data_IF_809282888694
#
_entry.id   IF_809282888694
#
_cell.length_a   1.000
_cell.length_b   1.000
_cell.length_c   1.000
_cell.angle_alpha   90.00
_cell.angle_beta   90.00
_cell.angle_gamma   90.00
#
_symmetry.space_group_name_H-M   'P 1'
#
loop_
_entity.id
_entity.type
_entity.pdbx_description
1 polymer ?
#
# COMPACT_ATOMS: atom_id res chain seq x y z
N UNK A 1 -27.27 -26.31 31.08
CA UNK A 1 -26.76 -25.39 30.32
C UNK A 1 -25.43 -24.75 29.85
N UNK A 2 -24.91 -25.38 29.41
CA UNK A 2 -23.11 -25.00 29.71
C UNK A 2 -23.03 -23.50 28.90
N UNK A 3 -22.50 -22.43 29.63
CA UNK A 3 -22.42 -20.78 29.61
C UNK A 3 -21.86 -20.88 28.09
N UNK A 4 -20.83 -21.84 27.51
CA UNK A 4 -20.30 -21.70 26.02
C UNK A 4 -21.47 -22.44 24.86
N UNK A 5 -22.75 -22.70 24.86
CA UNK A 5 -23.57 -22.76 24.02
C UNK A 5 -23.85 -21.35 23.35
N UNK A 6 -24.06 -20.57 24.29
CA UNK A 6 -24.84 -18.91 23.53
C UNK A 6 -23.26 -18.21 22.60
N UNK A 7 -22.42 -18.45 22.90
CA UNK A 7 -21.46 -17.38 21.96
C UNK A 7 -22.38 -16.66 20.51
N UNK A 8 -22.47 -18.02 19.60
CA UNK A 8 -22.94 -17.17 18.39
C UNK A 8 -24.47 -16.49 18.49
N UNK A 9 -24.99 -16.98 19.65
CA UNK A 9 -26.37 -15.95 20.04
C UNK A 9 -26.07 -14.56 20.05
N UNK A 10 -24.92 -14.39 21.36
CA UNK A 10 -24.37 -13.34 22.05
C UNK A 10 -24.12 -12.33 20.30
N UNK A 11 -22.83 -13.20 19.67
CA UNK A 11 -22.43 -12.12 18.87
C UNK A 11 -23.43 -12.27 17.53
N UNK A 12 -24.77 -12.77 17.31
CA UNK A 12 -25.04 -12.11 16.42
C UNK A 12 -26.10 -10.74 17.01
N UNK A 13 -26.55 -11.58 18.22
CA UNK A 13 -27.17 -10.35 18.83
C UNK A 13 -26.57 -8.88 19.22
N UNK A 14 -25.04 -8.47 19.35
CA UNK A 14 -24.45 -7.50 19.57
C UNK A 14 -24.50 -7.22 17.87
N UNK A 15 -24.35 -7.99 16.63
CA UNK A 15 -24.17 -7.21 14.95
C UNK A 15 -25.59 -6.80 15.04
N UNK A 16 -26.65 -7.33 15.75
CA UNK A 16 -28.20 -6.25 14.84
C UNK A 16 -28.31 -5.04 15.64
N UNK A 17 -27.47 -5.29 16.94
CA UNK A 17 -28.00 -4.45 17.57
C UNK A 17 -27.43 -2.88 16.68
N UNK A 18 -26.11 -2.45 16.17
CA UNK A 18 -25.44 -2.04 15.31
C UNK A 18 -25.98 -1.78 13.90
N UNK A 19 -27.00 -2.30 13.48
CA UNK A 19 -27.95 -2.74 12.33
C UNK A 19 -28.76 -1.11 12.01
N UNK A 20 -28.64 -0.78 10.53
CA UNK A 20 -29.74 0.31 10.65
C UNK A 20 -31.05 -0.18 10.93
N UNK A 21 -32.01 1.03 11.20
CA UNK A 21 -33.36 0.77 11.80
C UNK A 21 -34.01 -0.03 10.94
N UNK A 22 -33.67 0.02 9.55
CA UNK A 22 -34.81 -0.58 8.74
C UNK A 22 -33.96 -2.03 8.11
N UNK A 23 -33.21 -2.86 8.74
CA UNK A 23 -32.92 -4.24 8.74
C UNK A 23 -32.92 -4.77 10.22
N UNK A 24 -33.52 -4.12 10.78
CA UNK A 24 -33.34 -4.60 12.54
C UNK A 24 -34.65 -5.79 12.37
N UNK A 25 -35.48 -5.72 11.42
CA UNK A 25 -36.11 -6.87 11.33
C UNK A 25 -35.65 -8.39 11.04
N UNK A 26 -34.92 -8.16 9.97
CA UNK A 26 -34.11 -9.32 9.25
C UNK A 26 -33.21 -9.81 9.91
N UNK A 27 -32.72 -8.72 11.11
CA UNK A 27 -32.04 -9.48 12.14
C UNK A 27 -32.48 -9.88 13.42
N UNK A 28 -33.69 -9.68 13.46
CA UNK A 28 -34.61 -10.30 14.70
C UNK A 28 -35.43 -11.37 13.95
N UNK A 29 -35.32 -11.70 12.53
CA UNK A 29 -36.20 -12.97 12.01
C UNK A 29 -34.22 -13.93 12.11
N UNK A 30 -33.13 -13.56 11.50
CA UNK A 30 -32.58 -14.38 12.14
C UNK A 30 -32.02 -14.57 13.59
N UNK A 31 -31.87 -14.00 14.33
CA UNK A 31 -31.87 -14.22 15.76
C UNK A 31 -33.52 -15.81 16.03
N UNK A 32 -34.33 -15.23 15.73
CA UNK A 32 -35.44 -16.39 15.49
C UNK A 32 -34.78 -17.92 15.15
N UNK A 33 -34.61 -17.99 13.20
CA UNK A 33 -33.67 -18.80 13.29
C UNK A 33 -32.70 -19.65 13.29
N UNK A 34 -31.86 -18.58 14.55
CA UNK A 34 -30.90 -19.22 14.90
C UNK A 34 -31.14 -19.74 16.06
N UNK A 35 -32.07 -19.40 17.20
CA UNK A 35 -32.90 -20.11 18.49
C UNK A 35 -33.68 -21.46 17.57
N UNK A 36 -33.93 -21.95 16.53
CA UNK A 36 -34.41 -23.02 16.51
C UNK A 36 -33.60 -23.81 15.72
N UNK A 37 -32.32 -23.91 15.72
CA UNK A 37 -31.28 -24.97 14.90
C UNK A 37 -30.74 -25.27 16.74
N UNK A 38 -30.76 -26.90 17.05
CA UNK A 38 -30.13 -27.76 17.68
C UNK A 38 -28.79 -27.96 17.70
N UNK A 39 -28.68 -27.83 16.68
CA UNK A 39 -27.18 -29.04 16.56
C UNK A 39 -25.91 -27.84 16.44
N UNK A 40 -25.06 -27.84 17.45
CA UNK A 40 -23.87 -26.58 17.41
C UNK A 40 -23.33 -26.09 16.53
N UNK A 41 -23.22 -26.76 15.79
CA UNK A 41 -22.16 -27.22 14.50
C UNK A 41 -22.96 -26.00 13.20
N UNK A 42 -24.00 -26.89 13.67
CA UNK A 42 -25.17 -25.49 11.82
C UNK A 42 -25.03 -24.01 12.75
N UNK A 43 -25.26 -24.08 13.90
CA UNK A 43 -25.58 -22.64 14.72
C UNK A 43 -24.14 -21.81 14.14
N UNK A 44 -22.97 -22.43 14.79
CA UNK A 44 -22.11 -21.38 14.47
C UNK A 44 -21.82 -20.88 12.90
N UNK A 45 -22.31 -22.29 11.89
CA UNK A 45 -22.48 -21.80 10.54
C UNK A 45 -23.39 -20.97 10.22
N UNK A 46 -24.60 -20.98 10.57
CA UNK A 46 -25.77 -19.94 10.20
C UNK A 46 -25.12 -18.85 10.88
N UNK A 47 -24.47 -18.71 12.47
CA UNK A 47 -24.62 -17.33 12.54
C UNK A 47 -23.04 -16.71 11.83
N UNK A 48 -22.30 -17.78 11.32
CA UNK A 48 -21.03 -17.03 10.33
C UNK A 48 -21.75 -16.45 9.19
N UNK A 49 -22.60 -16.84 8.74
CA UNK A 49 -23.72 -16.48 7.43
C UNK A 49 -24.15 -15.38 7.45
N UNK A 50 -25.11 -15.16 8.61
CA UNK A 50 -25.41 -14.03 9.08
C UNK A 50 -24.80 -12.37 9.24
N UNK A 51 -23.57 -13.22 10.59
CA UNK A 51 -22.91 -12.14 10.70
C UNK A 51 -21.87 -11.28 8.97
N UNK A 52 -21.80 -12.42 8.01
CA UNK A 52 -20.88 -12.26 6.90
C UNK A 52 -22.09 -11.18 6.08
N UNK A 53 -23.38 -11.56 6.43
CA UNK A 53 -24.83 -10.58 5.28
C UNK A 53 -25.20 -9.42 6.00
N UNK A 54 -24.48 -9.26 7.11
CA UNK A 54 -24.07 -7.92 7.90
C UNK A 54 -23.49 -7.10 7.54
N UNK A 55 -22.19 -7.80 7.90
CA UNK A 55 -20.91 -6.90 7.73
C UNK A 55 -20.68 -6.64 5.92
N UNK A 56 -21.64 -7.36 5.03
CA UNK A 56 -21.32 -6.85 3.60
C UNK A 56 -22.58 -5.70 3.68
N UNK A 57 -23.32 -5.30 4.08
CA UNK A 57 -24.14 -4.54 3.99
C UNK A 57 -23.76 -3.05 5.30
N UNK A 58 -22.69 -3.25 5.97
CA UNK A 58 -22.10 -2.38 7.17
C UNK A 58 -21.18 -0.94 5.69
N UNK A 59 -22.02 -1.03 4.59
CA UNK A 59 -21.38 -0.05 3.56
C UNK A 59 -21.19 1.64 4.30
N UNK A 60 -21.98 1.99 5.02
CA UNK A 60 -22.12 3.30 5.79
C UNK A 60 -21.23 3.21 6.82
N UNK A 61 -20.75 2.11 7.85
CA UNK A 61 -20.13 1.88 8.89
C UNK A 61 -18.56 2.09 7.91
N UNK A 62 -18.28 1.40 6.65
CA UNK A 62 -17.13 1.10 5.96
C UNK A 62 -16.99 2.16 5.59
N UNK A 63 -17.64 3.23 5.05
CA UNK A 63 -17.76 4.35 4.25
C UNK A 63 -17.51 5.16 5.58
N UNK A 64 -17.42 5.53 6.52
CA UNK A 64 -17.23 6.15 7.80
C UNK A 64 -16.12 5.79 8.45
N UNK A 65 -15.66 4.67 8.59
CA UNK A 65 -13.75 4.57 8.72
C UNK A 65 -13.17 5.14 8.22
N UNK A 66 -13.59 4.24 6.62
CA UNK A 66 -12.26 5.23 5.32
C UNK A 66 -12.19 6.18 5.37
N UNK A 67 -13.60 7.19 5.91
CA UNK A 67 -13.99 8.61 5.68
C UNK A 67 -12.78 9.00 6.90
N UNK A 68 -12.64 8.36 7.65
CA UNK A 68 -12.05 8.68 9.00
C UNK A 68 -10.90 8.80 9.08
N UNK A 69 -10.13 7.38 8.04
CA UNK A 69 -8.84 7.44 7.85
C UNK A 69 -8.74 8.32 7.31
N UNK A 70 -8.92 8.29 5.84
CA UNK A 70 -8.68 9.27 4.91
C UNK A 70 -8.72 10.89 5.44
N UNK A 71 -9.80 11.62 6.25
CA UNK A 71 -9.03 12.66 6.52
C UNK A 71 -8.20 12.95 7.73
N UNK A 72 -8.33 11.72 8.58
CA UNK A 72 -7.36 11.42 9.88
C UNK A 72 -5.95 11.82 8.57
N UNK A 73 -5.48 11.23 7.87
CA UNK A 73 -3.98 11.29 7.27
C UNK A 73 -3.80 12.49 6.32
N UNK A 74 -5.31 12.77 6.40
CA UNK A 74 -5.19 14.46 5.41
C UNK A 74 -4.75 15.09 6.11
N UNK A 75 -5.08 15.24 7.61
CA UNK A 75 -5.17 16.49 8.31
C UNK A 75 -3.64 16.34 9.07
N UNK A 76 -3.44 14.90 9.43
CA UNK A 76 -1.90 14.75 10.08
C UNK A 76 -1.40 15.30 8.85
N UNK A 77 -0.89 15.30 7.29
CA UNK A 77 -0.50 15.81 6.10
C UNK A 77 0.49 16.71 5.90
N UNK A 78 -1.07 17.54 6.40
CA UNK A 78 -1.34 18.77 5.77
C UNK A 78 -0.87 19.68 7.24
N UNK A 79 -1.10 18.92 8.74
CA UNK A 79 -0.51 19.59 9.88
C UNK A 79 0.89 19.88 9.40
N UNK A 80 2.21 18.59 8.95
CA UNK A 80 2.86 18.40 9.09
C UNK A 80 3.80 19.37 7.64
N UNK A 81 3.05 20.04 6.77
CA UNK A 81 3.62 21.02 5.42
C UNK A 81 3.37 21.87 5.83
N UNK A 82 2.68 22.01 6.93
CA UNK A 82 2.91 23.61 7.67
C UNK A 82 4.25 23.56 8.86
N UNK A 83 4.48 22.40 8.98
CA UNK A 83 5.59 22.68 9.97
C UNK A 83 7.44 22.14 9.50
N UNK A 84 6.91 22.06 8.19
CA UNK A 84 8.32 22.00 7.20
C UNK A 84 9.04 23.56 6.85
N UNK A 85 10.03 23.40 7.55
CA UNK A 85 10.58 24.94 6.79
C UNK A 85 11.54 24.67 5.76
N UNK A 86 11.38 23.59 4.87
CA UNK A 86 12.44 23.72 3.45
C UNK A 86 11.28 23.48 2.52
N UNK A 87 11.34 24.91 1.88
CA UNK A 87 10.24 25.34 0.55
C UNK A 87 10.66 23.75 -0.21
N UNK A 88 11.59 23.25 -1.04
CA UNK A 88 11.62 22.32 -1.59
C UNK A 88 10.72 21.04 -1.76
N UNK A 89 11.07 20.60 -0.16
CA UNK A 89 10.32 19.21 0.67
C UNK A 89 8.78 19.54 0.16
N UNK A 90 8.55 21.06 0.73
CA UNK A 90 6.84 21.33 0.57
C UNK A 90 6.21 21.20 -0.44
N UNK A 91 7.07 21.94 -1.42
CA UNK A 91 6.87 21.74 -2.50
C UNK A 91 6.56 20.12 -3.45
N UNK A 92 7.39 18.94 -3.03
CA UNK A 92 6.80 17.90 -3.27
C UNK A 92 6.11 17.08 -2.79
N UNK A 93 5.23 17.07 -1.22
CA UNK A 93 4.40 16.73 -0.24
C UNK A 93 2.96 17.25 -0.54
N UNK A 94 3.48 18.59 -1.32
CA UNK A 94 2.04 19.30 -1.89
C UNK A 94 1.05 18.52 -3.31
N UNK A 95 2.15 18.07 -4.28
CA UNK A 95 2.28 17.05 -5.07
C UNK A 95 1.70 15.78 -4.90
N UNK A 96 2.20 15.06 -3.71
CA UNK A 96 1.74 13.92 -3.28
C UNK A 96 0.31 13.91 -2.61
N UNK A 97 0.46 15.16 -1.44
CA UNK A 97 -0.74 15.34 -1.00
C UNK A 97 -2.14 15.39 -2.30
N UNK A 98 -2.10 16.65 -3.12
CA UNK A 98 -2.67 16.49 -4.33
C UNK A 98 -3.28 15.47 -5.17
N UNK A 99 -2.29 14.41 -5.17
CA UNK A 99 -2.16 13.20 -6.46
C UNK A 99 -3.41 12.38 -5.35
N UNK A 100 -3.05 12.03 -3.47
CA UNK A 100 -3.68 11.31 -2.95
C UNK A 100 -4.67 11.84 -2.84
N UNK A 101 -5.15 13.22 -2.71
CA UNK A 101 -6.57 13.97 -2.87
C UNK A 101 -7.39 13.19 -4.34
N UNK A 102 -6.70 13.52 -5.53
CA UNK A 102 -7.06 13.32 -6.66
C UNK A 102 -7.47 11.71 -6.34
N UNK A 103 -6.78 10.53 -6.23
CA UNK A 103 -6.89 8.96 -5.89
C UNK A 103 -8.26 8.73 -5.02
N UNK A 104 -8.05 10.10 -3.95
CA UNK A 104 -9.46 9.64 -2.65
C UNK A 104 -10.70 10.34 -3.37
N UNK A 105 -11.31 11.29 -3.91
CA UNK A 105 -11.75 11.90 -4.64
C UNK A 105 -12.63 10.91 -5.99
N UNK A 106 -11.58 10.52 -7.32
CA UNK A 106 -11.77 9.46 -7.68
C UNK A 106 -12.80 8.26 -6.84
N UNK A 107 -11.91 7.27 -6.11
CA UNK A 107 -11.97 6.29 -4.82
C UNK A 107 -13.27 7.18 -4.19
N UNK A 108 -14.03 8.07 -3.89
CA UNK A 108 -15.58 8.33 -3.69
C UNK A 108 -16.95 8.13 -4.64
N UNK A 109 -16.50 8.20 -5.90
CA UNK A 109 -17.63 7.63 -6.77
C UNK A 109 -17.89 6.46 -6.48
N UNK A 110 -19.39 6.19 -6.87
CA UNK A 110 -19.35 4.52 -5.91
C UNK A 110 -19.60 4.03 -6.97
N UNK A 111 -18.58 2.34 -6.75
CA UNK A 111 -17.86 1.49 -7.54
C UNK A 111 -16.28 1.91 -8.28
N UNK A 112 -15.97 3.12 -7.46
CA UNK A 112 -13.86 3.55 -8.03
C UNK A 112 -13.27 3.20 -6.90
N UNK A 113 -13.67 2.28 -5.89
CA UNK A 113 -12.58 0.88 -5.25
C UNK A 113 -13.21 -0.20 -5.64
N UNK A 114 -14.06 -0.54 -6.21
CA UNK A 114 -14.94 -1.82 -6.20
C UNK A 114 -14.84 -2.66 -5.54
N UNK A 115 -16.17 -3.32 -5.80
CA UNK A 115 -15.80 -4.49 -4.70
C UNK A 115 -14.45 -5.19 -4.84
N UNK A 116 -13.62 -5.91 -3.76
CA UNK A 116 -12.66 -6.10 -4.04
C UNK A 116 -13.07 -7.80 -4.33
N UNK A 117 -11.72 -8.59 -5.21
CA UNK A 117 -12.23 -9.83 -5.83
C UNK A 117 -12.45 -10.64 -4.49
N UNK A 118 -13.05 -11.59 -4.93
CA UNK A 118 -13.78 -12.54 -3.64
C UNK A 118 -13.00 -13.44 -2.92
N UNK A 119 -11.38 -13.02 -3.78
CA UNK A 119 -10.02 -14.01 -3.01
C UNK A 119 -9.91 -13.39 -2.02
N UNK A 120 -9.33 -14.09 -0.88
CA UNK A 120 -9.15 -13.88 0.21
C UNK A 120 -7.74 -13.13 0.37
N UNK A 121 -6.73 -13.42 -0.45
CA UNK A 121 -5.64 -12.64 -1.04
C UNK A 121 -5.33 -11.01 -1.41
N UNK A 122 -6.37 -10.65 -1.86
CA UNK A 122 -7.03 -9.77 -2.28
C UNK A 122 -7.69 -8.77 -1.25
N UNK A 123 -7.83 -9.42 -0.26
CA UNK A 123 -8.76 -9.15 1.05
C UNK A 123 -7.45 -9.00 2.34
N UNK A 124 -6.63 -9.90 2.01
CA UNK A 124 -5.07 -9.67 3.32
C UNK A 124 -4.21 -8.00 2.67
N UNK A 125 -4.06 -8.49 0.88
CA UNK A 125 -3.14 -7.08 0.66
C UNK A 125 -4.00 -5.98 1.00
N UNK A 126 -4.88 -5.97 0.83
CA UNK A 126 -5.85 -4.78 1.29
C UNK A 126 -5.91 -4.15 2.37
N UNK A 127 -6.31 -4.97 3.28
CA UNK A 127 -6.57 -4.93 4.61
C UNK A 127 -5.15 -4.58 5.26
N UNK A 128 -3.99 -5.42 4.55
CA UNK A 128 -2.81 -5.90 5.50
C UNK A 128 -1.68 -4.29 5.03
N UNK A 129 -2.54 -3.64 3.68
CA UNK A 129 -1.76 -2.19 2.83
C UNK A 129 -2.34 -1.53 3.55
N UNK A 130 -3.43 -1.56 4.53
CA UNK A 130 -4.00 0.13 5.15
C UNK A 130 -3.65 -0.11 6.78
N UNK A 131 -3.26 -1.42 7.53
CA UNK A 131 -3.27 -1.58 8.31
C UNK A 131 -1.99 -1.16 8.56
N UNK A 132 -0.88 -1.67 7.49
CA UNK A 132 0.34 -1.28 7.53
C UNK A 132 0.91 0.32 7.71
N UNK A 133 0.39 1.01 6.85
CA UNK A 133 -0.35 2.33 6.54
C UNK A 133 -0.46 3.19 7.48
N UNK A 134 -1.72 2.45 8.45
CA UNK A 134 -2.04 3.33 9.09
C UNK A 134 -0.87 3.05 10.64
N UNK A 135 -0.47 1.50 11.19
CA UNK A 135 0.59 1.84 12.17
C UNK A 135 2.02 2.75 12.03
N UNK A 136 1.95 2.67 10.39
CA UNK A 136 3.19 3.81 10.00
C UNK A 136 3.08 5.29 10.30
N UNK A 137 1.58 5.58 10.21
CA UNK A 137 1.33 6.97 10.05
C UNK A 137 1.03 7.07 12.15
N UNK A 138 0.92 6.35 12.42
CA UNK A 138 0.47 6.44 14.31
C UNK A 138 1.84 6.14 14.95
N UNK A 139 3.05 5.16 14.25
CA UNK A 139 4.07 4.86 14.84
C UNK A 139 4.73 6.76 14.72
N UNK A 140 4.31 7.46 13.75
CA UNK A 140 5.15 8.90 13.34
C UNK A 140 4.17 9.70 13.98
N UNK A 141 3.20 9.37 14.25
CA UNK A 141 2.09 10.90 15.41
C UNK A 141 2.32 10.61 16.82
N UNK A 142 3.06 9.59 17.29
CA UNK A 142 3.76 9.68 18.83
C UNK A 142 4.39 10.10 19.56
N UNK A 143 5.50 10.21 18.97
CA UNK A 143 7.14 10.53 18.74
C UNK A 143 7.21 11.93 19.11
N UNK A 144 8.15 12.51 19.90
CA UNK A 144 8.67 13.71 20.46
C UNK A 144 9.05 14.53 18.90
N UNK A 145 8.72 15.14 18.33
CA UNK A 145 9.23 16.09 17.16
C UNK A 145 10.27 16.86 17.59
N UNK A 146 11.17 15.80 17.06
CA UNK A 146 12.72 16.36 17.34
C UNK A 146 13.33 16.70 15.41
N UNK A 147 14.47 17.08 16.01
CA UNK A 147 14.65 17.16 13.98
C UNK A 147 15.02 15.96 13.29
N UNK A 148 14.46 14.56 14.10
CA UNK A 148 15.00 13.50 13.72
C UNK A 148 13.48 12.77 12.76
N UNK A 149 12.24 13.79 12.93
CA UNK A 149 10.84 13.95 12.77
C UNK A 149 10.70 13.91 11.53
N UNK A 150 11.36 14.19 10.97
CA UNK A 150 11.49 15.25 9.41
C UNK A 150 11.47 13.74 8.42
N UNK A 151 12.75 12.92 9.11
CA UNK A 151 12.87 11.77 8.25
C UNK A 151 11.96 10.60 8.91
N UNK A 152 11.58 10.41 10.16
CA UNK A 152 10.42 9.35 10.37
C UNK A 152 9.58 9.56 9.17
N UNK A 153 8.74 10.49 9.48
CA UNK A 153 7.59 11.15 8.40
C UNK A 153 8.06 10.82 6.83
N UNK A 154 8.93 11.26 6.18
CA UNK A 154 9.19 10.96 4.72
C UNK A 154 9.08 9.25 4.72
N UNK A 155 9.89 8.25 5.56
CA UNK A 155 9.94 6.69 5.64
C UNK A 155 9.10 6.44 5.79
N UNK A 156 7.64 7.04 6.35
CA UNK A 156 6.42 6.84 6.32
C UNK A 156 5.63 6.60 5.03
N UNK A 157 5.36 7.82 4.66
CA UNK A 157 4.30 8.47 3.77
C UNK A 157 4.66 7.51 1.99
N UNK A 158 6.09 7.30 1.92
CA UNK A 158 6.13 6.67 0.73
C UNK A 158 5.84 5.10 0.56
N UNK A 159 6.24 4.15 1.77
CA UNK A 159 5.80 3.43 1.78
C UNK A 159 4.10 3.28 1.50
N UNK A 160 3.85 4.07 2.45
CA UNK A 160 2.21 4.01 2.58
C UNK A 160 1.24 4.42 0.85
N UNK A 161 2.10 5.38 0.03
CA UNK A 161 2.03 5.97 -0.93
C UNK A 161 1.91 4.59 -2.27
N UNK A 162 3.11 3.80 -2.10
CA UNK A 162 3.32 2.33 -2.74
C UNK A 162 2.19 1.11 -2.41
N UNK A 163 1.96 1.71 -1.12
CA UNK A 163 0.62 0.25 -0.44
C UNK A 163 -0.64 1.09 -1.78
N UNK A 164 -0.95 1.91 -1.72
CA UNK A 164 -2.15 3.10 -1.85
C UNK A 164 -1.96 2.71 -3.72
N UNK A 165 -0.52 2.28 -4.40
CA UNK A 165 -0.68 2.09 -5.69
C UNK A 165 -0.87 0.62 -5.80
N UNK A 166 -0.44 -0.13 -4.99
CA UNK A 166 -0.77 -1.54 -5.55
C UNK A 166 -1.93 -2.06 -5.07
N UNK A 167 -2.99 -1.37 -4.24
CA UNK A 167 -4.30 -1.64 -3.87
C UNK A 167 -5.34 -0.97 -4.91
N UNK A 168 -4.57 -0.16 -5.82
CA UNK A 168 -5.31 0.47 -6.98
C UNK A 168 -5.36 -0.80 -7.78
N UNK A 169 -3.93 -1.45 -8.29
CA UNK A 169 -3.89 -2.08 -9.13
C UNK A 169 -4.28 -3.47 -9.11
N UNK A 170 -4.69 -3.55 -7.73
CA UNK A 170 -5.18 -4.88 -7.29
C UNK A 170 -6.71 -5.12 -7.52
N UNK A 171 -7.41 -4.00 -7.61
CA UNK A 171 -8.58 -3.57 -7.26
C UNK A 171 -9.62 -4.77 -8.68
N UNK A 172 -10.75 -5.43 -8.59
CA UNK A 172 -11.18 -6.49 -9.35
C UNK A 172 -11.71 -5.79 -10.49
N UNK A 173 -11.88 -4.52 -10.98
CA UNK A 173 -11.63 -3.41 -11.51
C UNK A 173 -10.21 -3.03 -12.84
N UNK A 174 -9.11 -3.43 -12.55
CA UNK A 174 -8.25 -2.97 -12.73
C UNK A 174 -7.49 -3.39 -14.05
N UNK A 175 -7.25 -2.88 -14.99
CA UNK A 175 -6.63 -2.71 -16.35
C UNK A 175 -5.61 -3.94 -16.29
N UNK A 176 -4.85 -4.07 -14.67
CA UNK A 176 -3.72 -4.98 -14.46
C UNK A 176 -4.41 -6.76 -14.72
N UNK A 177 -3.63 -6.92 -15.43
CA UNK A 177 -3.41 -8.53 -15.88
C UNK A 177 -3.03 -9.01 -14.88
N UNK A 178 -2.72 -10.41 -13.88
CA UNK A 178 -2.11 -11.47 -13.52
C UNK A 178 -0.71 -11.29 -13.89
N UNK A 179 -0.47 -11.05 -15.16
CA UNK A 179 0.71 -10.80 -15.94
C UNK A 179 1.46 -9.80 -15.78
N UNK A 180 0.28 -8.32 -16.00
CA UNK A 180 0.81 -6.72 -15.63
C UNK A 180 1.74 -6.81 -14.27
N UNK A 181 0.79 -7.67 -13.12
CA UNK A 181 1.38 -7.33 -12.04
C UNK A 181 2.81 -8.73 -12.26
N UNK A 182 2.73 -9.30 -11.93
CA UNK A 182 4.20 -10.85 -12.26
C UNK A 182 4.91 -9.85 -12.82
N UNK A 183 4.98 -9.28 -14.17
CA UNK A 183 6.12 -8.59 -15.33
C UNK A 183 6.45 -7.16 -14.34
N UNK A 184 5.40 -6.74 -13.81
CA UNK A 184 5.88 -5.22 -13.30
C UNK A 184 6.67 -5.74 -11.82
N UNK A 185 5.88 -6.14 -10.87
CA UNK A 185 6.81 -6.46 -9.48
C UNK A 185 8.22 -7.30 -9.42
N UNK A 186 7.88 -8.59 -10.63
CA UNK A 186 8.80 -9.08 -10.63
C UNK A 186 9.92 -8.67 -10.98
N UNK A 187 9.87 -8.04 -12.18
CA UNK A 187 11.76 -7.01 -12.95
C UNK A 187 11.95 -6.24 -11.89
N UNK A 188 11.08 -5.57 -11.06
CA UNK A 188 11.38 -4.75 -10.10
C UNK A 188 12.18 -5.77 -8.94
N UNK A 189 11.54 -6.20 -8.63
CA UNK A 189 12.57 -7.10 -7.36
C UNK A 189 13.67 -7.69 -8.00
N UNK A 190 13.38 -8.46 -8.91
CA UNK A 190 14.65 -8.91 -9.68
C UNK A 190 15.83 -7.75 -10.20
N UNK A 191 15.43 -6.45 -10.46
CA UNK A 191 15.98 -5.36 -10.35
C UNK A 191 17.15 -5.32 -9.17
N UNK A 192 16.32 -5.50 -8.01
CA UNK A 192 16.72 -4.87 -6.23
C UNK A 192 17.86 -5.80 -6.27
N UNK A 193 17.51 -6.99 -6.86
CA UNK A 193 18.14 -8.40 -6.38
C UNK A 193 19.60 -8.58 -7.19
N UNK A 194 19.80 -7.89 -8.24
CA UNK A 194 20.71 -7.29 -9.26
C UNK A 194 21.22 -6.40 -8.88
N UNK A 195 20.88 -5.12 -8.26
CA UNK A 195 21.71 -4.37 -7.24
C UNK A 195 22.46 -4.97 -6.01
N UNK A 196 21.61 -5.81 -5.26
CA UNK A 196 21.87 -6.24 -3.70
C UNK A 196 23.24 -7.11 -4.06
N UNK A 197 22.98 -7.86 -5.26
CA UNK A 197 24.09 -8.87 -5.73
C UNK A 197 25.62 -7.78 -5.87
N UNK A 198 24.95 -6.87 -6.50
CA UNK A 198 26.70 -5.82 -7.26
C UNK A 198 26.97 -5.65 -5.84
N UNK A 199 26.43 -4.75 -4.57
CA UNK A 199 26.65 -4.44 -3.77
C UNK A 199 27.62 -5.21 -2.90
N UNK A 200 26.82 -6.30 -2.25
CA UNK A 200 27.29 -7.59 -1.41
C UNK A 200 29.09 -8.39 -2.41
N UNK A 201 29.04 -8.60 -3.79
CA UNK A 201 30.18 -8.81 -4.58
C UNK A 201 31.32 -7.77 -4.36
N UNK A 202 30.96 -6.40 -4.75
CA UNK A 202 31.68 -5.34 -5.35
C UNK A 202 31.14 -4.52 -4.15
N UNK A 203 31.83 -4.25 -3.08
CA UNK A 203 31.38 -4.02 -1.77
C UNK A 203 32.09 -2.45 -2.00
N UNK A 204 32.16 -1.06 -1.78
CA UNK A 204 31.20 -0.66 -0.58
C UNK A 204 29.31 -0.63 -1.26
N UNK A 205 28.28 0.06 -0.32
CA UNK A 205 27.35 0.51 -1.26
C UNK A 205 27.74 1.51 -2.27
N UNK A 206 27.35 1.82 -3.63
CA UNK A 206 27.21 2.82 -4.29
C UNK A 206 26.99 4.27 -4.02
N UNK A 207 28.00 5.42 -3.52
CA UNK A 207 27.55 6.62 -2.99
C UNK A 207 26.61 7.34 -4.08
N UNK A 208 25.96 6.93 -5.43
CA UNK A 208 25.26 7.68 -5.83
C UNK A 208 24.14 6.64 -6.46
N UNK A 209 23.22 7.22 -6.87
CA UNK A 209 21.92 6.57 -7.28
C UNK A 209 21.97 6.15 -8.61
N UNK A 210 23.06 6.13 -9.66
CA UNK A 210 22.97 6.21 -10.89
C UNK A 210 22.90 4.68 -11.40
N UNK A 211 23.36 3.50 -10.50
CA UNK A 211 22.95 1.94 -10.73
C UNK A 211 21.61 1.79 -10.61
N UNK A 212 21.52 2.25 -9.35
CA UNK A 212 19.52 1.96 -8.71
C UNK A 212 18.93 2.42 -9.85
N UNK A 213 19.25 3.48 -10.99
CA UNK A 213 17.97 4.31 -11.33
C UNK A 213 18.61 3.80 -13.27
N UNK A 214 19.56 3.33 -13.64
CA UNK A 214 19.76 2.27 -14.35
C UNK A 214 19.38 0.82 -14.61
N UNK A 215 19.75 0.25 -13.52
CA UNK A 215 18.77 -1.19 -13.37
C UNK A 215 17.21 -1.00 -13.04
N UNK A 216 16.36 0.37 -12.41
CA UNK A 216 15.43 0.55 -12.56
C UNK A 216 14.72 0.97 -13.75
N UNK A 217 15.54 1.00 -15.05
CA UNK A 217 15.48 1.38 -16.34
C UNK A 217 15.20 0.17 -16.65
N UNK A 218 16.16 -0.49 -16.64
CA UNK A 218 15.97 -1.89 -17.38
C UNK A 218 14.87 -2.53 -16.81
N UNK A 219 14.45 -2.76 -15.28
CA UNK A 219 13.19 -3.05 -15.29
C UNK A 219 12.08 -3.08 -15.56
N UNK A 220 11.61 -1.09 -16.08
CA UNK A 220 10.50 -0.60 -16.90
C UNK A 220 11.02 -1.43 -17.91
N UNK A 221 11.60 -0.90 -18.80
CA UNK A 221 11.91 -2.24 -20.20
C UNK A 221 11.49 -3.58 -20.30
N UNK A 222 12.01 -3.92 -19.26
CA UNK A 222 11.57 -5.82 -19.16
C UNK A 222 9.76 -5.51 -19.22
N UNK A 223 9.22 -4.98 -18.18
CA UNK A 223 8.24 -4.63 -17.82
C UNK A 223 6.69 -4.22 -19.00
N UNK A 224 7.16 -3.35 -19.49
CA UNK A 224 6.92 -2.94 -20.73
C UNK A 224 6.35 -3.99 -22.04
N UNK A 225 8.37 -4.45 -22.54
CA UNK A 225 8.24 -5.24 -23.36
C UNK A 225 7.69 -6.43 -22.90
N UNK A 226 7.44 -7.52 -21.59
CA UNK A 226 6.74 -8.18 -21.61
C UNK A 226 5.19 -8.18 -21.73
N UNK A 227 4.85 -6.56 -21.80
CA UNK A 227 3.69 -6.70 -22.43
C UNK A 227 3.02 -6.27 -23.69
N UNK A 228 4.37 -5.86 -24.80
CA UNK A 228 4.39 -5.67 -25.80
C UNK A 228 3.41 -6.69 -26.93
N UNK A 229 2.53 -7.68 -26.41
CA UNK A 229 2.06 -8.47 -27.40
C UNK A 229 0.74 -7.23 -28.47
N UNK A 230 0.58 -8.36 -29.09
CA UNK A 230 -0.36 -7.86 -30.08
C UNK A 230 -1.50 -7.66 -29.63
N UNK A 231 -2.25 -8.78 -28.48
CA UNK A 231 -3.10 -8.59 -27.75
C UNK A 231 -3.17 -7.83 -26.59
N UNK A 232 -2.30 -6.71 -26.34
CA UNK A 232 -2.04 -6.19 -24.82
C UNK A 232 -2.32 -4.72 -25.40
N UNK A 233 -3.06 -3.94 -24.21
CA UNK A 233 -3.55 -2.69 -24.30
C UNK A 233 -2.59 -1.94 -23.95
N UNK A 234 -1.61 -0.68 -24.50
CA UNK A 234 -0.86 0.35 -23.99
C UNK A 234 -1.09 0.50 -22.33
N UNK A 235 -2.46 0.36 -21.84
CA UNK A 235 -2.92 0.28 -20.48
C UNK A 235 -1.95 -0.26 -19.40
N UNK A 236 -1.82 -2.02 -19.90
CA UNK A 236 -1.43 -2.76 -19.25
C UNK A 236 0.43 -2.75 -19.49
N UNK A 237 1.08 -2.31 -20.54
CA UNK A 237 1.83 -1.49 -20.78
C UNK A 237 2.70 -0.27 -19.33
N UNK A 238 1.96 0.80 -19.70
CA UNK A 238 1.83 1.51 -18.76
C UNK A 238 1.97 1.03 -17.01
N UNK A 239 1.00 0.34 -16.70
CA UNK A 239 0.90 -0.23 -15.28
C UNK A 239 2.45 -1.04 -15.49
N UNK A 240 2.31 -1.89 -15.94
CA UNK A 240 3.60 -2.75 -15.56
C UNK A 240 4.69 -1.95 -15.69
N UNK A 241 5.18 -0.90 -16.46
CA UNK A 241 6.45 -0.31 -16.35
C UNK A 241 6.21 0.57 -14.80
N UNK A 242 4.84 1.64 -14.54
CA UNK A 242 4.81 2.10 -13.38
C UNK A 242 5.08 1.63 -12.04
N UNK A 243 4.84 0.25 -12.11
CA UNK A 243 4.68 -1.10 -11.34
C UNK A 243 6.08 -1.55 -11.06
N UNK A 244 7.20 -1.66 -11.74
CA UNK A 244 8.28 -2.21 -11.57
C UNK A 244 9.20 -0.67 -11.47
N UNK A 245 8.85 0.34 -11.89
CA UNK A 245 9.65 1.42 -11.54
C UNK A 245 9.48 1.67 -9.90
N UNK A 246 7.80 1.74 -9.40
CA UNK A 246 7.98 1.90 -8.11
C UNK A 246 8.78 0.52 -7.04
N UNK A 247 8.39 -0.48 -7.36
CA UNK A 247 8.61 -1.76 -6.58
C UNK A 247 10.34 -1.62 -6.96
N UNK A 248 11.19 -1.32 -7.69
CA UNK A 248 12.66 -0.83 -7.78
C UNK A 248 13.06 -0.07 -7.15
N UNK A 249 12.41 0.94 -7.01
CA UNK A 249 13.18 2.41 -6.57
C UNK A 249 13.10 2.09 -4.46
N UNK A 250 11.62 1.77 -4.55
CA UNK A 250 11.30 1.29 -2.95
C UNK A 250 11.73 0.27 -2.25
N UNK A 251 12.36 -0.80 -3.28
CA UNK A 251 13.15 -1.94 -2.79
C UNK A 251 14.25 -1.76 -2.64
N UNK A 252 15.32 -0.94 -3.46
CA UNK A 252 16.23 -0.47 -3.02
C UNK A 252 16.71 -0.02 -2.01
N UNK A 253 15.79 1.08 -1.73
CA UNK A 253 16.39 2.07 -0.97
C UNK A 253 16.03 1.90 0.59
N UNK A 254 15.03 0.81 0.72
CA UNK A 254 14.38 -0.30 1.57
C UNK A 254 16.17 -0.98 1.93
N UNK A 255 16.60 -1.46 1.08
CA UNK A 255 17.67 -2.10 0.87
C UNK A 255 18.86 -1.23 1.39
N UNK A 256 18.88 -0.26 1.14
CA UNK A 256 20.32 0.59 1.34
C UNK A 256 19.96 1.28 2.63
N UNK A 257 18.82 1.62 3.07
CA UNK A 257 18.70 1.67 4.95
C UNK A 257 19.12 0.66 5.34
N UNK A 258 18.79 -0.75 5.45
CA UNK A 258 18.69 -2.03 5.96
C UNK A 258 20.25 -2.56 6.01
N UNK A 259 21.12 -2.10 4.95
CA UNK A 259 22.41 -2.50 5.22
C UNK A 259 23.34 -1.30 5.76
N UNK A 260 23.04 0.19 5.45
CA UNK A 260 23.22 1.27 6.64
C UNK A 260 23.24 0.79 8.34
N UNK A 261 22.39 0.16 8.32
CA UNK A 261 21.95 0.11 10.05
C UNK A 261 22.54 -1.45 10.57
N UNK A 262 22.52 -2.27 9.33
CA UNK A 262 22.52 -3.38 9.88
C UNK A 262 23.38 -4.73 9.44
N UNK A 263 24.29 -4.07 8.29
CA UNK A 263 25.67 -4.03 7.36
C UNK A 263 26.85 -4.30 7.87
N UNK A 264 27.67 -5.06 7.35
CA UNK A 264 29.03 -4.63 7.99
C UNK A 264 29.84 -3.87 7.58
N UNK A 265 30.63 -3.10 8.14
CA UNK A 265 31.64 -1.80 7.75
C UNK A 265 31.59 -1.96 6.48
N UNK A 266 32.30 -2.99 5.96
CA UNK A 266 33.26 -3.39 4.85
C UNK A 266 31.66 -3.17 3.74
N UNK A 267 30.52 -2.75 3.76
CA UNK A 267 29.59 -2.53 2.86
C UNK A 267 29.39 -0.94 2.75
N UNK A 268 30.20 -0.27 4.15
CA UNK A 268 29.80 1.79 4.35
C UNK A 268 30.80 1.86 3.48
N UNK A 269 30.52 3.18 2.31
CA UNK A 269 31.73 3.84 1.58
C UNK A 269 32.26 4.74 2.80
N UNK A 270 33.81 5.54 2.95
CA UNK A 270 34.03 6.41 3.46
C UNK A 270 33.64 7.79 2.79
N UNK A 271 32.16 8.06 2.88
CA UNK A 271 32.00 9.57 2.64
C UNK A 271 32.07 11.23 3.56
N UNK A 272 32.53 10.45 4.67
CA UNK A 272 32.85 11.54 5.87
C UNK A 272 34.51 11.59 6.22
N UNK A 273 34.94 11.29 5.51
CA UNK A 273 36.58 11.54 6.08
C UNK A 273 36.46 12.56 6.51
N UNK A 274 36.29 13.49 7.09
CA UNK A 274 36.67 14.90 7.51
C UNK A 274 36.32 14.59 9.08
N UNK A 275 35.58 13.46 9.28
CA UNK A 275 34.89 13.07 10.52
C UNK A 275 35.92 12.62 11.76
N UNK A 276 35.47 12.36 13.04
CA UNK A 276 36.26 12.40 13.65
C UNK A 276 37.02 11.01 13.91
N UNK A 277 38.30 10.51 14.46
CA UNK A 277 38.77 9.35 14.15
C UNK A 277 37.81 8.32 15.40
N UNK A 278 37.41 6.99 14.13
CA UNK A 278 36.55 6.22 15.29
C UNK A 278 34.82 6.62 14.72
N UNK A 279 34.79 7.94 14.35
CA UNK A 279 33.19 8.20 14.47
C UNK A 279 33.26 7.88 12.47
N UNK A 280 34.12 7.79 11.86
CA UNK A 280 33.70 8.03 10.37
C UNK A 280 32.85 6.97 10.27
N UNK A 281 32.94 5.52 10.44
CA UNK A 281 31.80 4.68 9.89
C UNK A 281 30.65 4.94 10.20
N UNK A 282 30.20 5.39 11.59
CA UNK A 282 28.55 5.81 11.99
C UNK A 282 28.61 6.97 11.20
N UNK A 283 29.18 8.32 10.49
CA UNK A 283 28.61 9.25 10.19
C UNK A 283 28.11 8.90 8.51
N UNK A 284 29.50 7.98 8.19
CA UNK A 284 29.15 7.46 6.53
C UNK A 284 27.56 6.32 6.86
N UNK A 285 27.52 5.91 7.81
CA UNK A 285 26.44 5.36 7.87
C UNK A 285 25.10 6.05 8.02
N UNK A 286 25.13 7.31 8.02
CA UNK A 286 24.17 8.30 8.20
C UNK A 286 23.65 8.89 6.68
N UNK A 287 24.92 9.48 6.01
CA UNK A 287 25.06 9.91 5.11
C UNK A 287 25.23 9.32 3.64
N UNK A 288 24.92 7.57 4.17
CA UNK A 288 24.61 7.17 2.69
C UNK A 288 23.51 6.91 2.00
N UNK A 289 22.58 6.96 2.90
CA UNK A 289 21.27 7.50 2.89
C UNK A 289 20.76 8.69 2.32
N UNK A 290 21.27 9.72 2.32
CA UNK A 290 21.33 11.38 1.38
C UNK A 290 20.49 10.89 0.28
N UNK A 291 21.82 10.45 -0.94
CA UNK A 291 21.39 10.19 -2.27
C UNK A 291 20.18 8.96 -2.62
N UNK A 292 19.93 8.28 -1.85
CA UNK A 292 18.82 7.51 -1.99
C UNK A 292 17.72 8.19 -1.96
N UNK A 293 17.20 9.07 -0.77
CA UNK A 293 16.21 9.64 -0.14
C UNK A 293 15.48 10.16 -2.19
N UNK A 294 16.47 10.97 -2.91
CA UNK A 294 15.98 11.00 -4.29
C UNK A 294 14.78 9.70 -4.96
N UNK A 295 15.57 8.76 -4.82
CA UNK A 295 14.96 7.59 -5.16
C UNK A 295 13.88 6.76 -4.67
N UNK A 296 13.67 7.08 -3.07
CA UNK A 296 12.39 7.34 -2.50
C UNK A 296 11.65 8.02 -3.04
N UNK A 297 11.57 9.48 -2.99
CA UNK A 297 10.43 10.59 -3.65
C UNK A 297 10.25 10.24 -5.33
N UNK A 298 11.40 9.59 -5.98
CA UNK A 298 10.83 9.19 -7.24
C UNK A 298 9.31 7.91 -7.11
N UNK A 299 10.09 7.08 -6.08
CA UNK A 299 8.97 5.77 -6.03
C UNK A 299 7.71 6.52 -5.58
N UNK A 300 7.49 7.18 -3.98
CA UNK A 300 6.30 7.95 -3.89
C UNK A 300 5.54 8.61 -5.41
N UNK A 301 6.28 9.51 -6.11
CA UNK A 301 5.55 10.13 -7.55
C UNK A 301 5.02 9.68 -8.32
N UNK A 302 5.94 8.07 -8.36
CA UNK A 302 5.51 6.91 -9.72
C UNK A 302 4.28 6.22 -8.89
N UNK A 303 4.50 5.82 -7.52
CA UNK A 303 3.35 5.15 -7.15
C UNK A 303 1.67 5.59 -7.24
N UNK A 304 2.34 7.06 -6.92
CA UNK A 304 0.97 7.89 -7.06
C UNK A 304 0.33 7.97 -8.27
N UNK A 305 1.15 8.56 -9.43
CA UNK A 305 1.02 7.80 -10.76
C UNK A 305 0.10 6.82 -11.40
N UNK A 306 0.70 5.41 -10.45
CA UNK A 306 0.57 4.24 -10.73
C UNK A 306 -1.01 4.10 -10.37
N UNK A 307 -1.22 5.09 -9.20
CA UNK A 307 -2.54 4.64 -8.72
C UNK A 307 -3.64 5.49 -9.36
N UNK A 308 -3.48 6.63 -9.72
CA UNK A 308 -4.07 7.54 -10.99
C UNK A 308 -4.25 7.18 -12.40
N UNK A 309 -3.44 5.79 -12.91
CA UNK A 309 -3.06 5.16 -14.25
C UNK A 309 -4.19 3.86 -13.81
N UNK A 310 -4.09 3.27 -13.02
CA UNK A 310 -5.08 2.33 -12.42
C UNK A 310 -6.10 2.51 -12.19
N UNK A 311 -6.71 3.93 -11.83
CA UNK A 311 -8.26 4.35 -11.38
C UNK A 311 -8.57 4.48 -13.17
N UNK A 312 -7.47 5.56 -13.71
CA UNK A 312 -8.49 6.25 -15.00
C UNK A 312 -8.67 4.58 -16.07
N UNK A 313 -7.51 3.64 -16.37
CA UNK A 313 -7.54 2.79 -16.90
C UNK A 313 -8.66 1.24 -16.83
N UNK A 314 -9.67 1.57 -15.79
CA UNK A 314 -10.80 0.64 -15.56
C UNK A 314 -11.72 0.16 -16.66
N UNK A 315 -11.97 -1.58 -16.64
CA UNK A 315 -12.87 -1.22 -17.83
C UNK A 315 -14.60 -0.90 -17.25
N UNK A 316 -15.15 -0.66 -18.13
CA UNK A 316 -16.48 -0.48 -17.65
C UNK A 316 -17.23 -1.42 -17.74
N UNK A 317 -18.37 -1.55 -16.67
CA UNK A 317 -19.78 -2.57 -16.52
C UNK A 317 -20.33 -3.33 -18.38
N UNK A 318 -20.06 -2.18 -18.84
CA UNK A 318 -20.78 -2.54 -20.72
C UNK A 318 -19.58 -3.36 -21.48
N UNK A 319 -18.66 -3.02 -21.33
CA UNK A 319 -17.19 -3.96 -21.53
C UNK A 319 -17.27 -5.33 -21.15
N UNK A 320 -17.58 -6.02 -20.24
CA UNK A 320 -17.59 -6.82 -19.02
C UNK A 320 -18.95 -8.31 -19.84
N UNK A 321 -19.95 -7.70 -20.30
CA UNK A 321 -21.03 -8.41 -20.93
C UNK A 321 -20.94 -9.02 -22.12
N UNK A 322 -20.18 -8.05 -22.93
CA UNK A 322 -19.50 -8.20 -24.44
C UNK A 322 -18.44 -9.76 -24.46
N UNK A 323 -18.24 -10.26 -23.20
CA UNK A 323 -17.26 -10.89 -23.25
C UNK A 323 -17.60 -12.15 -23.27
N UNK A 324 -18.73 -12.34 -22.41
CA UNK A 324 -19.61 -13.71 -21.82
C UNK A 324 -20.56 -13.95 -22.99
N UNK A 325 -20.67 -13.49 -23.85
CA UNK A 325 -21.27 -13.82 -25.26
C UNK A 325 -20.68 -14.33 -26.50
#
# INVERSE_FOLDING_TARGET
>A
MSTDQDRPARLLAAAVRVMPAGRRDWGRAMQAELSAIDEPAERRSFARGCLRAAAAEFHLLRAAVHLLVVLGTLVTLLAWIAAVDYPPLVAVLSVVVSALAVVCWAGRRAGMLGPTGDSWLAWLLRTGGYLLAAVIVAATATGPVTDDSIGILVFATIPASFLLGLVAVLAKRSAATARVLLTGAGSGLAATLAWLAVVVIAPPIPPSTGLALALTAVAVAVAALANAAPSDTNQGRLLAALLATATTMVSIFVGVVALAHWGPDALIPNITPHALAGSEIAESRIEIIDPYVLVLVLSGVVSAALALAAVLTRRTVTDAARVTL
#
